data_IF_264122286225
#
_entry.id   IF_264122286225
#
_cell.length_a   1.000
_cell.length_b   1.000
_cell.length_c   1.000
_cell.angle_alpha   90.00
_cell.angle_beta   90.00
_cell.angle_gamma   90.00
#
_symmetry.space_group_name_H-M   'P 1'
#
loop_
_entity.id
_entity.type
_entity.pdbx_description
1 polymer ?
#
# COMPACT_ATOMS: atom_id res chain seq x y z
N UNK A 1 9.22 -31.93 -6.08
CA UNK A 1 10.54 -31.59 -6.19
C UNK A 1 10.90 -31.37 -4.13
N UNK A 2 12.10 -31.14 -4.51
CA UNK A 2 12.95 -31.37 -2.88
C UNK A 2 12.80 -29.88 -1.82
N UNK A 3 12.82 -29.16 -2.29
CA UNK A 3 12.27 -27.78 -1.69
C UNK A 3 10.80 -26.74 -2.48
N UNK A 4 10.27 -26.57 -1.65
CA UNK A 4 9.18 -25.14 -1.42
C UNK A 4 9.49 -24.37 -0.88
N UNK A 5 9.56 -23.20 -1.62
CA UNK A 5 9.57 -21.72 -1.03
C UNK A 5 8.39 -21.08 -0.86
N UNK A 6 7.69 -20.65 -0.24
CA UNK A 6 6.24 -20.00 -0.40
C UNK A 6 6.20 -19.03 0.58
N UNK A 7 5.66 -17.91 -0.06
CA UNK A 7 4.90 -16.34 0.24
C UNK A 7 3.71 -16.72 1.92
N UNK A 8 4.15 -16.29 2.89
CA UNK A 8 4.10 -16.39 4.49
C UNK A 8 3.01 -15.35 5.11
N UNK A 9 2.68 -14.39 3.73
CA UNK A 9 2.39 -13.07 4.33
C UNK A 9 0.60 -13.00 5.04
N UNK A 10 -0.69 -14.30 4.56
CA UNK A 10 -1.58 -14.33 4.95
C UNK A 10 -2.03 -15.78 5.62
N UNK A 11 -1.00 -16.04 6.04
CA UNK A 11 -1.24 -17.70 6.84
C UNK A 11 -1.89 -17.64 7.89
N UNK A 12 -2.15 -16.66 8.69
CA UNK A 12 -3.42 -16.38 9.31
C UNK A 12 -4.69 -15.71 8.96
N UNK A 13 -5.09 -15.69 7.67
CA UNK A 13 -6.17 -15.24 7.08
C UNK A 13 -6.99 -16.91 6.90
N UNK A 14 -7.72 -17.49 7.09
CA UNK A 14 -8.57 -18.23 7.23
C UNK A 14 -9.31 -18.30 5.61
N UNK A 15 -9.89 -19.66 4.99
CA UNK A 15 -10.52 -19.81 4.11
C UNK A 15 -9.78 -19.24 2.62
N UNK A 16 -10.24 -19.26 1.64
CA UNK A 16 -9.48 -18.96 0.63
C UNK A 16 -9.88 -17.09 -0.15
N UNK A 17 -8.93 -16.65 0.23
CA UNK A 17 -9.03 -15.19 -0.43
C UNK A 17 -10.21 -15.05 -1.60
N UNK A 18 -11.20 -13.88 -1.66
CA UNK A 18 -12.25 -14.00 -2.76
C UNK A 18 -11.37 -13.55 -3.69
N UNK A 19 -11.98 -13.82 -5.37
CA UNK A 19 -11.83 -13.44 -6.29
C UNK A 19 -11.96 -12.16 -6.76
N UNK A 20 -11.50 -11.33 -7.79
CA UNK A 20 -11.19 -10.35 -8.34
C UNK A 20 -12.49 -10.09 -9.53
N UNK A 21 -13.51 -10.99 -9.61
CA UNK A 21 -14.63 -10.83 -9.93
C UNK A 21 -15.61 -10.44 -9.25
N UNK A 22 -15.55 -10.91 -7.66
CA UNK A 22 -16.38 -10.48 -6.84
C UNK A 22 -15.74 -9.17 -6.59
N UNK A 23 -14.90 -8.61 -5.91
CA UNK A 23 -14.48 -7.19 -6.26
C UNK A 23 -14.94 -6.16 -7.55
N UNK A 24 -14.80 -6.86 -8.88
CA UNK A 24 -15.66 -5.78 -9.92
C UNK A 24 -16.89 -6.19 -9.84
N UNK A 25 -17.79 -6.91 -9.68
CA UNK A 25 -19.53 -6.58 -9.09
C UNK A 25 -19.94 -5.94 -8.22
N UNK A 26 -19.08 -6.19 -7.15
CA UNK A 26 -18.99 -5.09 -6.17
C UNK A 26 -19.29 -3.39 -6.37
N UNK A 27 -17.89 -3.14 -6.98
CA UNK A 27 -17.85 -1.75 -7.74
C UNK A 27 -19.41 -1.87 -8.26
N UNK A 28 -19.51 -2.32 -9.64
CA UNK A 28 -20.48 -2.26 -10.38
C UNK A 28 -21.71 -2.12 -9.40
N UNK A 29 -22.25 -2.91 -8.08
CA UNK A 29 -23.28 -2.39 -7.91
C UNK A 29 -23.38 -0.74 -7.20
N UNK A 30 -22.62 -0.85 -6.11
CA UNK A 30 -21.54 1.11 -6.03
C UNK A 30 -22.08 1.90 -7.40
N UNK A 31 -21.26 1.20 -8.38
CA UNK A 31 -21.78 2.43 -9.00
C UNK A 31 -22.83 2.65 -9.86
N UNK A 32 -23.82 1.51 -9.81
CA UNK A 32 -25.04 1.09 -9.63
C UNK A 32 -26.78 2.44 -8.92
N UNK A 33 -25.70 2.78 -7.64
CA UNK A 33 -25.99 2.91 -6.31
C UNK A 33 -26.07 4.25 -5.99
N UNK A 34 -24.80 4.74 -6.67
CA UNK A 34 -24.49 5.92 -6.43
C UNK A 34 -24.81 7.60 -7.37
N UNK A 35 -25.62 8.03 -6.87
CA UNK A 35 -26.21 9.40 -7.45
C UNK A 35 -25.67 10.54 -7.82
N UNK A 36 -24.33 10.57 -6.90
CA UNK A 36 -23.33 11.59 -7.51
C UNK A 36 -22.07 11.11 -7.66
N UNK A 37 -21.19 11.93 -7.63
CA UNK A 37 -19.63 11.58 -8.04
C UNK A 37 -18.98 10.50 -7.17
N UNK A 38 -18.39 9.45 -7.97
CA UNK A 38 -17.73 8.79 -7.53
C UNK A 38 -16.69 8.73 -7.73
N UNK A 39 -15.74 8.43 -6.70
CA UNK A 39 -14.18 8.56 -6.07
C UNK A 39 -13.53 7.35 -6.07
N UNK A 40 -12.71 7.10 -6.92
CA UNK A 40 -12.05 5.11 -6.50
C UNK A 40 -11.42 5.00 -6.40
N UNK A 41 -10.25 5.16 -4.87
CA UNK A 41 -9.26 5.40 -4.47
C UNK A 41 -8.27 3.68 -4.74
N UNK A 42 -7.60 3.58 -5.18
CA UNK A 42 -6.84 1.98 -5.87
C UNK A 42 -5.12 1.99 -6.03
N UNK A 43 -4.28 1.09 -6.25
CA UNK A 43 -3.30 0.56 -6.24
C UNK A 43 -3.07 0.72 -7.81
N UNK A 44 -2.54 1.61 -8.59
CA UNK A 44 -2.23 1.48 -9.85
C UNK A 44 -1.30 0.23 -10.28
N UNK A 45 -0.72 -0.47 -9.53
CA UNK A 45 0.02 -1.66 -10.15
C UNK A 45 -0.97 -2.57 -10.20
N UNK A 46 -1.99 -2.84 -10.24
CA UNK A 46 -3.21 -3.23 -10.47
C UNK A 46 -4.17 -2.82 -11.56
N UNK A 47 -3.46 -3.46 -12.74
CA UNK A 47 -3.39 -2.73 -14.18
C UNK A 47 -5.54 -3.38 -14.04
N UNK A 48 -5.79 -4.85 -14.04
CA UNK A 48 -7.06 -5.16 -14.42
C UNK A 48 -7.74 -5.21 -13.41
N UNK A 49 -7.44 -4.12 -11.60
CA UNK A 49 -8.84 -3.56 -11.20
C UNK A 49 -9.08 -2.15 -11.90
N UNK A 50 -8.50 -1.20 -12.10
CA UNK A 50 -8.01 -0.40 -12.95
C UNK A 50 -8.91 -0.85 -14.16
N UNK A 51 -8.32 -1.37 -15.00
CA UNK A 51 -9.66 -1.91 -16.46
C UNK A 51 -10.78 -2.20 -16.33
N UNK A 52 -11.01 -2.89 -15.08
CA UNK A 52 -12.48 -3.15 -14.52
C UNK A 52 -13.34 -2.44 -13.83
N UNK A 53 -13.07 -1.14 -13.01
CA UNK A 53 -13.46 0.43 -12.76
C UNK A 53 -13.72 1.26 -13.62
N UNK A 54 -13.00 1.37 -14.85
CA UNK A 54 -13.39 2.02 -15.75
C UNK A 54 -14.61 1.23 -16.94
N UNK A 55 -13.93 -0.02 -17.12
CA UNK A 55 -15.08 -0.94 -17.62
C UNK A 55 -16.92 -0.44 -16.87
N UNK A 56 -16.39 -0.63 -15.77
CA UNK A 56 -17.80 -0.27 -15.17
C UNK A 56 -18.35 1.00 -15.10
N UNK A 57 -17.34 1.60 -15.14
CA UNK A 57 -18.05 3.32 -14.83
C UNK A 57 -18.28 3.57 -16.45
N UNK A 58 -17.96 3.06 -17.46
CA UNK A 58 -18.18 3.12 -18.73
C UNK A 58 -20.11 2.34 -19.28
N UNK A 59 -19.91 1.52 -18.58
CA UNK A 59 -20.92 0.08 -19.00
C UNK A 59 -22.65 1.02 -18.12
N UNK A 60 -21.71 2.16 -17.33
CA UNK A 60 -22.91 2.27 -16.32
C UNK A 60 -23.44 4.27 -16.81
N UNK A 61 -22.50 4.97 -17.91
CA UNK A 61 -22.96 6.00 -18.33
C UNK A 61 -22.08 6.93 -17.76
N UNK A 62 -21.03 6.46 -17.02
CA UNK A 62 -19.79 7.20 -16.42
C UNK A 62 -19.17 8.05 -17.28
N UNK A 63 -18.07 8.69 -17.22
CA UNK A 63 -17.17 9.23 -17.86
C UNK A 63 -16.19 9.35 -16.65
N UNK A 64 -14.89 9.01 -17.26
CA UNK A 64 -13.93 8.81 -16.11
C UNK A 64 -12.64 9.65 -16.20
N UNK A 65 -12.42 10.30 -14.93
CA UNK A 65 -11.09 10.73 -14.99
C UNK A 65 -10.07 10.29 -14.08
N UNK A 66 -8.32 10.73 -13.94
CA UNK A 66 -7.39 9.71 -13.97
C UNK A 66 -7.14 11.12 -12.62
N UNK A 67 -6.66 10.90 -11.94
CA UNK A 67 -5.65 11.63 -10.83
C UNK A 67 -4.35 10.71 -10.10
N UNK A 68 -2.86 11.11 -10.26
CA UNK A 68 -1.97 10.64 -10.02
C UNK A 68 -1.17 10.43 -10.89
N UNK A 69 0.17 10.57 -10.98
CA UNK A 69 1.17 10.07 -12.15
C UNK A 69 1.39 8.69 -12.29
N UNK A 70 1.61 7.87 -11.43
CA UNK A 70 1.26 6.34 -11.33
C UNK A 70 0.46 5.78 -12.05
N UNK A 71 -0.47 6.36 -11.75
CA UNK A 71 -2.13 5.83 -12.34
C UNK A 71 -2.64 6.21 -13.69
N UNK A 72 -2.29 7.52 -14.28
CA UNK A 72 -2.46 8.20 -15.05
C UNK A 72 -1.08 7.03 -16.73
N UNK A 73 -0.26 7.11 -16.19
CA UNK A 73 0.98 6.33 -16.56
C UNK A 73 0.41 4.79 -17.20
N UNK A 74 0.09 4.13 -16.15
CA UNK A 74 -0.43 2.68 -16.22
C UNK A 74 -1.93 2.57 -16.69
N UNK A 75 -3.05 4.05 -16.74
CA UNK A 75 -4.12 3.69 -18.03
C UNK A 75 -3.52 3.74 -19.20
N UNK A 76 -2.27 4.82 -19.66
CA UNK A 76 -2.07 5.15 -20.75
C UNK A 76 -1.08 3.82 -21.18
N UNK A 77 -0.50 3.15 -20.78
CA UNK A 77 -0.03 1.83 -20.81
C UNK A 77 -1.01 0.99 -21.67
N UNK A 78 -1.84 0.66 -20.34
CA UNK A 78 -3.16 -0.34 -20.40
C UNK A 78 -3.78 -0.16 -21.37
N UNK A 79 -4.01 1.02 -22.19
CA UNK A 79 -4.65 1.00 -22.99
C UNK A 79 -3.95 0.99 -24.45
N UNK A 80 -2.56 1.49 -24.57
CA UNK A 80 -1.73 0.76 -25.98
C UNK A 80 -1.33 -0.58 -26.11
N UNK A 81 -1.37 -1.30 -24.55
CA UNK A 81 -1.32 -2.69 -24.78
C UNK A 81 -2.77 -3.72 -25.10
N UNK A 82 -3.86 -2.85 -24.79
CA UNK A 82 -4.95 -3.00 -25.32
C UNK A 82 -6.32 -4.37 -24.14
N UNK A 83 -5.45 -3.60 -22.86
CA UNK A 83 -5.62 -4.28 -21.63
C UNK A 83 -6.99 -3.23 -20.77
N UNK A 84 -6.96 -2.37 -21.34
CA UNK A 84 -8.14 -1.38 -21.02
C UNK A 84 -8.88 -0.95 -22.76
N UNK A 85 -10.18 -1.16 -22.77
CA UNK A 85 -10.23 -1.01 -23.78
C UNK A 85 -11.84 -0.34 -24.07
N UNK A 86 -11.32 1.13 -23.94
CA UNK A 86 -12.45 2.13 -23.94
C UNK A 86 -11.64 2.99 -24.93
N UNK A 87 -13.00 4.28 -25.37
CA UNK A 87 -12.93 5.17 -25.95
C UNK A 87 -12.23 6.06 -25.67
N UNK A 88 -11.33 7.23 -26.27
CA UNK A 88 -11.30 8.20 -25.64
C UNK A 88 -12.45 9.43 -25.40
N UNK A 89 -13.34 9.29 -25.94
CA UNK A 89 -14.63 9.97 -25.37
C UNK A 89 -15.05 9.62 -24.33
N UNK A 90 -14.92 8.44 -24.01
CA UNK A 90 -15.50 8.19 -22.15
C UNK A 90 -14.20 8.64 -20.99
N UNK A 91 -13.23 9.48 -21.65
CA UNK A 91 -12.55 10.18 -20.77
C UNK A 91 -12.52 11.37 -20.54
N UNK A 92 -12.54 12.21 -19.26
CA UNK A 92 -12.59 13.39 -18.96
C UNK A 92 -11.50 14.38 -19.52
N UNK A 93 -11.07 15.64 -19.33
CA UNK A 93 -10.29 16.34 -19.00
C UNK A 93 -10.54 16.99 -18.09
N UNK A 94 -9.90 17.87 -16.90
CA UNK A 94 -9.64 18.71 -15.88
C UNK A 94 -11.38 19.69 -16.15
N UNK A 95 -10.51 20.62 -17.35
CA UNK A 95 -11.85 21.88 -17.55
C UNK A 95 -13.02 20.80 -18.35
N UNK A 96 -13.59 19.72 -18.99
CA UNK A 96 -14.92 18.94 -19.14
C UNK A 96 -15.25 18.48 -17.64
N UNK A 97 -14.81 18.58 -16.65
CA UNK A 97 -15.30 17.57 -15.24
C UNK A 97 -15.75 19.05 -14.59
N UNK A 98 -15.90 20.35 -14.76
CA UNK A 98 -16.70 21.32 -14.12
C UNK A 98 -17.82 21.33 -14.62
N UNK A 99 -18.19 21.31 -15.67
CA UNK A 99 -19.41 21.12 -16.60
C UNK A 99 -20.74 19.40 -16.96
N UNK A 100 -19.18 18.39 -16.03
CA UNK A 100 -20.34 16.98 -16.20
C UNK A 100 -20.87 17.05 -15.23
N UNK A 101 -22.40 16.63 -15.32
CA UNK A 101 -22.97 15.92 -14.29
C UNK A 101 -22.62 15.24 -13.43
N UNK A 102 -22.71 15.54 -12.03
CA UNK A 102 -21.77 14.43 -10.74
C UNK A 102 -22.21 12.84 -10.97
N UNK A 103 -23.43 12.88 -11.33
CA UNK A 103 -24.06 11.52 -11.65
C UNK A 103 -23.50 10.77 -12.87
N UNK A 104 -22.57 11.29 -13.75
CA UNK A 104 -21.90 11.18 -14.65
C UNK A 104 -20.65 10.99 -14.34
N UNK A 105 -19.94 11.13 -13.16
CA UNK A 105 -18.46 11.22 -13.26
C UNK A 105 -17.98 9.85 -11.83
N UNK A 106 -16.82 9.50 -13.03
CA UNK A 106 -15.78 8.48 -12.31
C UNK A 106 -14.78 8.87 -11.96
N UNK A 107 -14.15 9.43 -10.74
CA UNK A 107 -12.54 9.72 -10.89
C UNK A 107 -11.81 8.49 -10.22
N UNK A 108 -10.75 8.28 -10.51
CA UNK A 108 -9.91 6.92 -10.15
C UNK A 108 -8.35 8.02 -9.89
N UNK A 109 -8.11 7.11 -8.62
CA UNK A 109 -7.01 8.33 -8.35
C UNK A 109 -6.13 7.46 -7.32
N UNK A 110 -5.06 7.85 -6.82
CA UNK A 110 -3.72 7.77 -6.21
C UNK A 110 -4.20 7.68 -4.77
N UNK A 111 -3.37 7.10 -3.88
CA UNK A 111 -3.45 7.54 -2.54
C UNK A 111 -4.25 7.01 -1.22
N UNK A 112 -4.61 5.65 -1.62
CA UNK A 112 -5.52 4.83 -0.72
C UNK A 112 -4.81 4.26 0.67
N UNK A 113 -2.94 4.53 0.48
CA UNK A 113 -2.30 4.34 1.53
C UNK A 113 -2.40 5.74 2.49
N UNK A 114 -2.80 6.57 2.69
CA UNK A 114 -2.65 7.78 2.82
C UNK A 114 -1.07 8.84 2.84
N UNK A 115 -0.79 8.56 1.72
CA UNK A 115 0.42 9.28 1.43
C UNK A 115 0.24 10.87 1.47
N UNK A 116 0.93 11.67 1.76
CA UNK A 116 0.54 12.88 2.24
C UNK A 116 0.26 13.82 0.49
N UNK A 117 1.09 13.27 -0.29
CA UNK A 117 1.26 13.95 -1.94
C UNK A 117 0.24 13.75 -2.81
N UNK A 118 -0.37 12.24 -2.45
CA UNK A 118 -0.78 11.73 -3.29
C UNK A 118 -3.05 12.14 -3.61
N UNK A 119 -2.92 12.18 -4.65
CA UNK A 119 -4.72 12.48 -5.51
C UNK A 119 -5.52 12.45 -3.91
N UNK A 120 -5.31 11.90 -3.50
CA UNK A 120 -6.82 11.70 -2.86
C UNK A 120 -6.42 12.24 -1.35
N UNK A 121 -5.42 11.96 -0.86
CA UNK A 121 -5.03 12.73 0.18
C UNK A 121 -5.26 14.03 0.38
N UNK A 122 -4.96 14.91 -0.66
CA UNK A 122 -4.85 16.27 -1.15
C UNK A 122 -6.45 16.64 -1.44
N UNK A 123 -7.34 15.53 -1.95
CA UNK A 123 -9.01 15.94 -2.25
C UNK A 123 -9.29 15.92 -0.64
N UNK A 124 -9.17 15.17 0.16
CA UNK A 124 -9.44 15.45 1.47
C UNK A 124 -8.79 16.59 2.14
N UNK A 125 -7.87 16.91 1.72
CA UNK A 125 -7.34 18.24 2.27
C UNK A 125 -8.13 19.29 1.77
N UNK A 126 -8.81 19.29 1.17
CA UNK A 126 -9.16 20.43 0.01
C UNK A 126 -8.19 21.26 -0.74
N UNK A 127 -6.83 20.58 -0.73
CA UNK A 127 -5.95 20.82 -1.62
C UNK A 127 -5.27 20.69 -2.85
N UNK A 128 -6.32 19.84 -3.64
CA UNK A 128 -6.04 19.40 -4.99
C UNK A 128 -6.78 20.55 -5.93
N UNK A 129 -6.09 20.48 -6.96
CA UNK A 129 -6.35 21.59 -7.83
C UNK A 129 -7.59 21.74 -8.55
N UNK A 130 -8.13 20.12 -8.84
CA UNK A 130 -9.27 20.19 -10.03
C UNK A 130 -10.92 19.59 -9.12
N UNK A 131 -10.23 18.92 -7.81
CA UNK A 131 -11.27 18.31 -7.43
C UNK A 131 -11.64 18.86 -5.82
N UNK A 132 -12.52 19.41 -5.24
CA UNK A 132 -13.28 19.61 -4.30
C UNK A 132 -14.29 18.85 -3.94
N UNK A 133 -14.40 18.35 -2.83
CA UNK A 133 -15.61 17.50 -2.26
C UNK A 133 -17.05 18.24 -2.00
N UNK A 134 -17.48 17.04 -2.50
CA UNK A 134 -19.54 17.97 -2.24
C UNK A 134 -20.11 16.95 -1.68
N UNK A 135 -20.99 17.39 -0.38
CA UNK A 135 -21.43 16.70 0.14
C UNK A 135 -22.15 15.62 -0.76
N UNK A 136 -22.98 14.27 -0.24
CA UNK A 136 -22.92 13.13 -1.17
C UNK A 136 -21.95 12.44 -1.80
N UNK A 137 -20.37 12.86 -2.05
CA UNK A 137 -19.67 12.26 -2.93
C UNK A 137 -19.54 10.65 -2.57
N UNK A 138 -19.28 9.73 -2.94
CA UNK A 138 -18.95 8.48 -2.96
C UNK A 138 -17.41 8.01 -3.18
N UNK A 139 -16.85 7.69 -2.07
CA UNK A 139 -15.46 7.42 -2.10
C UNK A 139 -15.13 6.18 -1.63
N UNK A 140 -14.96 5.20 -2.39
CA UNK A 140 -14.57 4.12 -2.27
C UNK A 140 -12.53 3.66 -2.19
N UNK A 141 -12.86 3.13 -1.37
CA UNK A 141 -11.21 2.11 -0.80
C UNK A 141 -11.11 1.06 -1.12
N UNK A 142 -10.51 0.77 -2.92
CA UNK A 142 -10.30 -0.70 -3.16
C UNK A 142 -8.68 -0.92 -3.11
N UNK A 143 -8.42 -0.61 -1.95
CA UNK A 143 -7.43 -1.36 -1.32
C UNK A 143 -7.28 -1.59 0.42
N UNK A 144 -6.56 -2.59 0.89
CA UNK A 144 -6.28 -2.48 2.60
C UNK A 144 -5.03 -1.55 3.07
N UNK A 145 -5.13 -0.94 4.10
CA UNK A 145 -3.64 -0.46 4.69
C UNK A 145 -2.71 -1.65 4.53
N UNK A 146 -1.82 -1.06 4.19
CA UNK A 146 -0.36 -1.71 4.54
C UNK A 146 0.38 -1.39 5.81
N UNK A 147 0.53 -2.97 6.32
CA UNK A 147 1.20 -2.36 7.67
C UNK A 147 2.00 -1.27 8.23
N UNK A 148 1.47 -0.84 9.05
CA UNK A 148 2.32 0.91 9.48
C UNK A 148 1.70 1.96 8.65
N UNK A 149 0.61 1.83 7.58
CA UNK A 149 -0.21 3.49 7.03
C UNK A 149 -1.08 3.20 7.81
N UNK A 150 -1.68 2.30 8.82
CA UNK A 150 -3.02 2.29 9.18
C UNK A 150 -3.59 3.97 9.64
N UNK A 151 -2.86 4.41 10.80
CA UNK A 151 -3.07 5.94 11.31
C UNK A 151 -3.47 7.22 9.99
N UNK A 152 -2.11 7.08 9.08
CA UNK A 152 -2.30 7.89 7.59
C UNK A 152 -3.59 7.80 6.84
N UNK A 153 -3.74 6.25 6.80
CA UNK A 153 -5.34 6.32 5.94
C UNK A 153 -6.43 6.77 6.59
N UNK A 154 -6.64 6.27 7.65
CA UNK A 154 -7.60 6.32 9.07
C UNK A 154 -7.52 8.15 9.15
N UNK A 155 -6.90 8.79 9.06
CA UNK A 155 -6.60 10.05 9.04
C UNK A 155 -7.43 10.85 7.73
N UNK A 156 -7.14 10.28 6.46
CA UNK A 156 -7.36 10.64 5.28
C UNK A 156 -9.24 10.42 5.25
N UNK A 157 -9.54 9.05 6.03
CA UNK A 157 -10.60 8.95 5.78
C UNK A 157 -11.71 10.03 6.84
N UNK A 158 -11.18 10.20 7.86
CA UNK A 158 -11.72 11.14 8.97
C UNK A 158 -12.26 12.52 8.49
N UNK A 159 -10.96 13.04 7.11
CA UNK A 159 -11.31 14.57 6.50
C UNK A 159 -12.67 14.14 5.72
N UNK A 160 -12.43 12.74 4.53
CA UNK A 160 -13.75 12.80 3.61
C UNK A 160 -14.77 12.44 4.79
N UNK A 161 -15.49 11.92 5.45
CA UNK A 161 -16.15 12.12 6.82
C UNK A 161 -16.79 13.42 6.64
N UNK A 162 -15.48 14.22 7.35
CA UNK A 162 -16.30 15.59 7.77
C UNK A 162 -16.43 16.67 6.71
N UNK A 163 -16.16 16.25 5.21
CA UNK A 163 -16.58 16.72 4.57
C UNK A 163 -18.20 16.51 3.55
N UNK A 164 -18.53 15.48 4.11
CA UNK A 164 -19.83 14.70 4.25
C UNK A 164 -20.38 14.05 2.84
N UNK A 165 -18.93 13.58 2.94
CA UNK A 165 -18.61 11.99 1.76
C UNK A 165 -19.37 11.14 2.28
N UNK A 166 -19.99 9.97 1.52
CA UNK A 166 -19.56 8.41 1.62
C UNK A 166 -18.39 7.87 1.62
N UNK A 167 -17.76 7.41 2.87
CA UNK A 167 -16.84 6.78 2.42
C UNK A 167 -16.84 5.10 2.50
N UNK A 168 -16.75 4.58 1.61
CA UNK A 168 -16.92 2.59 1.74
C UNK A 168 -15.52 2.07 1.63
N UNK A 169 -15.07 1.47 2.59
CA UNK A 169 -13.87 1.00 3.27
C UNK A 169 -14.06 -1.07 3.18
N UNK A 170 -12.86 -1.67 3.03
CA UNK A 170 -13.02 -3.23 3.28
C UNK A 170 -13.93 -3.53 4.75
N UNK A 171 -14.06 -2.46 5.63
CA UNK A 171 -14.34 -3.00 7.02
C UNK A 171 -16.10 -2.43 7.19
N UNK A 172 -16.39 -2.09 5.66
CA UNK A 172 -17.90 -1.71 5.88
C UNK A 172 -18.60 -2.76 4.81
N UNK A 173 -17.84 -2.98 3.53
CA UNK A 173 -18.09 -3.74 2.89
C UNK A 173 -16.86 -4.84 2.52
N UNK A 174 -17.30 -5.99 2.28
CA UNK A 174 -15.84 -6.79 2.35
C UNK A 174 -15.27 -7.44 1.17
N UNK A 175 -16.19 -6.87 0.52
CA UNK A 175 -15.32 -7.88 -1.63
C UNK A 175 -15.35 -6.33 -2.34
N UNK A 176 -14.55 -5.31 -1.88
CA UNK A 176 -13.71 -3.84 -1.89
C UNK A 176 -12.25 -4.33 -2.16
N UNK A 177 -12.02 -4.90 -1.65
CA UNK A 177 -10.39 -5.52 -2.26
C UNK A 177 -10.24 -6.85 -1.81
N UNK A 178 -9.20 -7.30 -3.11
CA UNK A 178 -8.59 -8.85 -2.17
C UNK A 178 -7.12 -9.01 -2.60
N UNK A 179 -6.45 -9.66 -1.88
CA UNK A 179 -5.12 -9.75 -1.58
C UNK A 179 -4.38 -10.33 -2.81
N UNK A 180 -3.30 -9.85 -2.77
CA UNK A 180 -2.59 -10.73 -3.97
C UNK A 180 -1.93 -12.05 -3.57
N UNK A 181 -1.76 -11.93 -2.03
CA UNK A 181 -1.30 -13.05 -0.93
C UNK A 181 -2.24 -14.21 -1.22
N UNK A 182 -1.79 -15.60 -1.36
CA UNK A 182 -2.03 -16.57 -0.64
C UNK A 182 -3.04 -16.50 1.17
N UNK A 183 -4.08 -17.11 0.82
CA UNK A 183 -4.63 -17.23 2.15
C UNK A 183 -4.58 -18.70 2.87
N UNK A 184 -4.56 -18.99 3.62
CA UNK A 184 -4.32 -20.14 4.45
C UNK A 184 -4.34 -21.68 3.80
N UNK A 185 -6.26 -21.80 2.99
CA UNK A 185 -6.48 -22.84 2.11
C UNK A 185 -5.92 -23.09 0.59
N UNK A 186 -5.60 -21.11 0.38
CA UNK A 186 -4.75 -21.44 -1.07
C UNK A 186 -3.15 -21.98 -0.52
N UNK A 187 -2.68 -21.72 0.71
CA UNK A 187 -1.62 -22.16 0.74
C UNK A 187 -1.36 -23.47 0.92
N UNK A 188 -2.53 -24.56 1.66
CA UNK A 188 -2.68 -26.09 1.97
C UNK A 188 -2.84 -26.10 0.02
N UNK A 189 -3.44 -26.00 -0.22
CA UNK A 189 -3.59 -26.31 -1.59
C UNK A 189 -2.06 -26.08 -2.69
N UNK A 190 -0.99 -25.05 -2.39
CA UNK A 190 -0.09 -25.27 -2.86
C UNK A 190 0.52 -26.57 -2.64
N UNK A 191 0.98 -26.32 -1.02
CA UNK A 191 1.34 -27.93 -0.61
C UNK A 191 0.89 -29.32 -0.86
N UNK A 192 -0.12 -28.70 -0.95
CA UNK A 192 -0.91 -30.12 -1.82
C UNK A 192 -0.71 -30.64 -3.21
N UNK A 193 -0.46 -29.84 -4.12
CA UNK A 193 -0.56 -30.02 -5.35
C UNK A 193 1.09 -30.21 -5.71
N UNK A 194 2.13 -29.91 -4.99
CA UNK A 194 3.61 -29.27 -4.97
C UNK A 194 4.15 -30.84 -4.53
N UNK A 195 3.93 -30.95 -3.36
CA UNK A 195 3.88 -32.28 -2.46
C UNK A 195 5.71 -32.38 -2.40
N UNK A 196 6.01 -30.97 -1.85
CA UNK A 196 7.68 -30.75 -1.77
C UNK A 196 8.09 -31.97 -0.40
N UNK A 197 9.44 -32.53 -0.38
CA UNK A 197 10.11 -33.37 0.64
C UNK A 197 10.38 -32.29 1.51
N UNK A 198 10.84 -30.83 1.46
CA UNK A 198 11.03 -30.09 2.20
C UNK A 198 10.46 -29.05 1.78
N UNK A 199 10.21 -28.04 3.03
CA UNK A 199 9.38 -26.72 2.83
C UNK A 199 10.07 -25.32 3.60
N UNK A 200 10.19 -24.47 2.75
CA UNK A 200 10.72 -23.26 4.00
C UNK A 200 9.74 -21.90 3.66
N UNK A 201 8.81 -21.82 4.51
CA UNK A 201 8.08 -20.51 4.41
C UNK A 201 9.07 -19.15 4.59
N UNK A 202 8.71 -18.10 3.23
CA UNK A 202 9.37 -17.26 3.18
C UNK A 202 7.81 -15.51 2.88
N UNK A 203 8.66 -14.24 3.32
CA UNK A 203 8.31 -13.26 2.79
C UNK A 203 6.76 -13.18 3.65
N UNK A 204 7.51 -12.23 4.95
CA UNK A 204 6.23 -12.27 6.40
C UNK A 204 7.15 -12.10 7.57
N UNK A 205 6.20 -11.59 8.25
CA UNK A 205 6.80 -11.49 10.05
C UNK A 205 6.72 -12.97 10.52
N UNK A 206 7.50 -12.92 11.76
CA UNK A 206 8.14 -14.60 11.93
C UNK A 206 6.78 -15.09 12.59
N UNK A 207 5.76 -14.31 12.83
CA UNK A 207 4.66 -14.97 13.67
C UNK A 207 3.89 -15.63 11.86
N UNK A 208 3.66 -15.05 11.09
CA UNK A 208 3.35 -15.43 9.51
C UNK A 208 3.93 -16.96 9.11
N UNK A 209 5.20 -16.88 9.46
CA UNK A 209 6.12 -18.37 8.81
C UNK A 209 5.81 -19.23 9.86
N UNK A 210 5.86 -18.67 11.32
CA UNK A 210 5.40 -20.05 12.32
C UNK A 210 3.69 -20.30 11.90
N UNK A 211 2.62 -19.50 11.37
CA UNK A 211 1.40 -19.61 11.18
C UNK A 211 1.58 -21.12 9.75
N UNK A 212 2.07 -20.56 8.64
CA UNK A 212 2.88 -21.33 7.66
C UNK A 212 3.32 -22.46 7.62
N UNK A 213 3.50 -22.76 8.65
CA UNK A 213 5.10 -24.01 9.09
C UNK A 213 3.70 -24.57 9.85
N UNK A 214 3.03 -24.56 10.93
CA UNK A 214 1.86 -24.95 11.25
C UNK A 214 0.84 -25.22 10.04
N UNK A 215 0.53 -24.60 9.02
CA UNK A 215 -0.55 -24.99 8.37
C UNK A 215 0.81 -26.21 7.00
N UNK A 216 1.32 -26.46 6.90
CA UNK A 216 2.58 -27.20 6.39
C UNK A 216 2.39 -28.41 7.00
N UNK A 217 2.57 -28.91 8.46
CA UNK A 217 2.44 -29.97 9.38
C UNK A 217 0.79 -30.73 9.11
N UNK A 218 0.28 -29.56 8.87
CA UNK A 218 -1.41 -30.08 9.13
C UNK A 218 -1.65 -30.64 7.54
N UNK A 219 -0.72 -30.41 6.51
CA UNK A 219 -0.82 -31.07 5.04
C UNK A 219 0.11 -32.14 5.00
N UNK A 220 0.77 -32.68 6.14
CA UNK A 220 1.31 -33.76 5.98
C UNK A 220 3.01 -33.96 6.18
N UNK A 221 3.84 -32.80 5.85
CA UNK A 221 4.89 -32.63 6.16
C UNK A 221 5.60 -32.67 7.25
N UNK A 222 6.64 -33.35 7.62
CA UNK A 222 7.35 -33.76 8.50
C UNK A 222 7.57 -32.73 9.52
N UNK A 223 7.93 -32.24 10.43
CA UNK A 223 8.25 -30.91 11.17
C UNK A 223 9.80 -30.62 11.23
N UNK A 224 10.54 -32.02 11.20
CA UNK A 224 12.06 -31.80 10.73
C UNK A 224 12.50 -31.40 9.49
N UNK A 225 11.43 -31.59 7.95
CA UNK A 225 11.42 -31.37 7.12
C UNK A 225 11.19 -29.80 6.64
N UNK A 226 10.47 -28.97 7.64
CA UNK A 226 10.66 -27.70 7.43
C UNK A 226 11.03 -26.25 8.24
N UNK A 227 11.36 -25.50 7.39
CA UNK A 227 12.55 -24.76 7.59
C UNK A 227 12.14 -23.29 7.66
N UNK A 228 12.12 -22.50 9.54
CA UNK A 228 11.85 -21.29 9.23
C UNK A 228 13.34 -20.29 9.99
N UNK A 229 13.16 -19.60 8.83
CA UNK A 229 14.89 -19.19 8.28
C UNK A 229 14.37 -17.60 8.64
N UNK A 230 15.63 -16.83 9.32
CA UNK A 230 15.85 -15.45 9.75
C UNK A 230 16.86 -15.15 8.57
N UNK A 231 16.66 -13.87 8.03
CA UNK A 231 17.60 -13.18 7.22
C UNK A 231 18.84 -13.38 7.49
N UNK A 232 19.82 -14.16 6.88
CA UNK A 232 21.28 -14.46 7.09
C UNK A 232 21.30 -15.82 6.87
N UNK A 233 20.69 -16.77 7.59
CA UNK A 233 20.75 -18.10 7.69
C UNK A 233 20.43 -18.91 6.26
N UNK A 234 21.21 -19.68 6.12
CA UNK A 234 21.71 -20.82 4.73
C UNK A 234 21.06 -22.33 5.37
N UNK A 235 20.39 -22.69 4.07
CA UNK A 235 19.94 -23.81 3.96
C UNK A 235 20.77 -24.30 2.48
N UNK A 236 21.17 -25.40 2.99
CA UNK A 236 22.21 -26.41 1.63
C UNK A 236 21.23 -27.57 1.04
N UNK A 237 20.81 -27.20 0.01
CA UNK A 237 20.57 -28.34 -1.06
C UNK A 237 21.20 -28.89 -2.08
N UNK A 238 21.53 -29.97 -1.52
CA UNK A 238 22.54 -31.09 -2.04
C UNK A 238 22.03 -32.49 -1.92
N UNK A 239 21.93 -33.46 -3.48
CA UNK A 239 21.86 -34.50 -3.24
C UNK A 239 20.76 -34.95 -2.84
N UNK A 240 19.79 -34.15 -3.35
CA UNK A 240 18.27 -33.78 -2.80
C UNK A 240 17.69 -33.81 -1.24
N UNK A 241 18.66 -33.51 -0.43
CA UNK A 241 18.79 -32.85 0.74
C UNK A 241 19.12 -32.05 1.24
N UNK A 242 17.93 -31.04 2.36
CA UNK A 242 18.07 -29.78 2.57
C UNK A 242 18.97 -29.97 4.14
N UNK A 243 20.33 -29.51 4.46
CA UNK A 243 20.44 -28.80 5.76
C UNK A 243 20.33 -27.41 5.87
N UNK A 244 20.29 -26.98 7.28
CA UNK A 244 20.56 -25.56 7.77
C UNK A 244 21.98 -25.76 8.04
N UNK A 245 22.81 -25.13 7.61
CA UNK A 245 24.22 -24.48 8.13
C UNK A 245 24.31 -24.13 9.36
N UNK A 246 25.43 -24.65 9.92
CA UNK A 246 25.79 -23.52 11.33
C UNK A 246 26.21 -21.78 10.98
N UNK A 247 26.85 -21.70 9.70
CA UNK A 247 26.97 -20.43 9.01
C UNK A 247 25.82 -19.38 8.93
N UNK A 248 26.17 -18.35 9.04
CA UNK A 248 25.22 -16.94 8.71
C UNK A 248 26.12 -15.73 7.88
N UNK A 249 25.36 -15.34 7.34
CA UNK A 249 25.41 -13.99 6.45
C UNK A 249 25.10 -13.25 7.25
N UNK A 250 25.60 -11.86 7.06
CA UNK A 250 25.38 -10.68 8.09
C UNK A 250 24.29 -10.55 6.87
N UNK A 251 22.74 -10.23 8.06
CA UNK A 251 21.42 -10.15 7.51
C UNK A 251 21.08 -8.78 8.08
N UNK A 252 21.56 -8.15 8.39
CA UNK A 252 21.47 -6.73 8.86
C UNK A 252 20.84 -5.58 7.81
N UNK A 253 20.24 -4.54 8.48
CA UNK A 253 19.45 -3.14 7.67
C UNK A 253 21.21 -2.73 7.00
N UNK A 254 20.39 -2.19 5.81
CA UNK A 254 21.60 -1.18 5.01
C UNK A 254 20.67 0.03 4.79
N UNK A 255 21.13 0.65 5.03
CA UNK A 255 20.94 1.96 4.83
C UNK A 255 21.49 2.66 4.12
N UNK A 256 20.51 3.43 3.07
CA UNK A 256 21.34 4.29 1.73
C UNK A 256 20.46 5.73 2.10
N UNK A 257 21.96 6.68 2.16
CA UNK A 257 21.63 7.22 1.84
C UNK A 257 22.08 8.47 0.55
N UNK A 258 21.12 8.76 -0.59
CA UNK A 258 21.18 9.13 -2.25
C UNK A 258 22.29 7.90 -2.46
N UNK A 259 23.17 8.37 -2.86
CA UNK A 259 24.04 7.37 -3.35
C UNK A 259 25.28 6.80 -2.54
N UNK A 260 25.00 7.06 -1.67
CA UNK A 260 26.09 6.20 -0.32
C UNK A 260 25.43 5.40 -0.03
N UNK A 261 26.41 4.34 -0.64
CA UNK A 261 25.77 2.71 0.33
C UNK A 261 26.75 2.29 1.18
N UNK A 262 27.48 3.10 1.80
CA UNK A 262 28.87 2.14 2.71
C UNK A 262 28.26 2.38 3.78
N UNK A 263 26.80 3.25 4.45
CA UNK A 263 25.70 2.74 5.40
C UNK A 263 26.18 4.37 6.26
N UNK A 264 24.77 4.54 6.50
CA UNK A 264 24.81 5.81 7.78
C UNK A 264 25.16 4.90 9.25
N UNK A 265 25.77 5.32 10.12
CA UNK A 265 26.59 4.92 11.42
C UNK A 265 25.11 4.57 12.56
N UNK A 266 25.09 4.19 13.15
CA UNK A 266 24.03 3.98 13.93
C UNK A 266 24.01 5.13 14.78
N UNK A 267 24.77 5.93 15.44
CA UNK A 267 24.68 6.99 15.69
C UNK A 267 23.68 8.02 15.08
N UNK A 268 24.38 8.38 14.28
CA UNK A 268 23.48 8.83 13.20
C UNK A 268 22.12 8.83 13.15
N UNK A 269 21.65 7.49 12.83
CA UNK A 269 20.45 6.67 12.99
C UNK A 269 19.59 7.16 14.51
N UNK A 270 20.48 7.08 15.29
CA UNK A 270 19.75 7.45 16.89
C UNK A 270 19.22 9.06 16.96
N UNK A 271 20.14 9.94 16.11
CA UNK A 271 20.37 11.36 16.14
C UNK A 271 19.01 11.89 15.24
N UNK A 272 19.48 11.30 14.05
CA UNK A 272 18.31 11.84 13.28
C UNK A 272 16.70 11.19 13.91
N UNK A 273 16.45 10.19 14.54
CA UNK A 273 15.46 9.40 15.28
C UNK A 273 14.74 11.33 16.56
N UNK A 274 16.01 11.01 16.84
CA UNK A 274 15.65 12.24 18.26
C UNK A 274 15.48 13.96 17.31
N UNK A 275 16.13 13.62 16.44
CA UNK A 275 15.54 15.18 15.92
C UNK A 275 14.31 14.84 14.90
N UNK A 276 14.05 14.03 14.49
CA UNK A 276 12.61 13.74 14.03
C UNK A 276 11.40 14.02 14.93
N UNK A 277 11.46 13.59 16.32
CA UNK A 277 10.28 13.37 17.15
C UNK A 277 10.33 14.62 18.18
N UNK A 278 11.89 15.20 18.43
CA UNK A 278 11.42 16.30 19.40
C UNK A 278 12.05 17.67 18.32
N UNK A 279 12.54 17.48 17.58
CA UNK A 279 13.14 18.97 16.71
C UNK A 279 14.22 18.84 17.34
N UNK A 280 14.61 20.28 16.80
CA UNK A 280 16.05 21.19 17.37
C UNK A 280 15.92 22.73 17.60
N UNK A 281 16.15 23.50 18.49
CA UNK A 281 16.51 25.22 18.52
C UNK A 281 17.97 24.98 19.09
N UNK A 282 17.67 25.61 17.89
CA UNK A 282 19.33 26.57 18.15
C UNK A 282 19.42 28.09 18.44
N UNK A 283 20.00 28.71 20.00
CA UNK A 283 20.37 29.66 20.11
C UNK A 283 21.48 30.84 19.74
N UNK A 284 21.59 31.62 19.11
CA UNK A 284 23.29 32.04 18.71
C UNK A 284 22.99 33.33 19.39
N UNK A 285 23.94 33.88 20.09
CA UNK A 285 24.32 34.61 21.01
C UNK A 285 26.12 35.16 21.17
N UNK A 286 26.12 36.58 20.95
CA UNK A 286 27.16 37.09 20.94
C UNK A 286 26.85 37.85 21.90
N UNK A 287 27.83 37.72 22.93
CA UNK A 287 28.53 38.63 24.09
C UNK A 287 29.82 39.24 24.34
N UNK A 288 29.41 40.26 24.69
CA UNK A 288 30.77 40.43 25.18
C UNK A 288 31.23 40.17 26.91
N UNK A 289 32.26 39.38 27.31
CA UNK A 289 32.52 38.68 28.67
C UNK A 289 33.34 39.19 29.47
N UNK A 290 33.76 40.62 29.11
CA UNK A 290 34.37 41.65 29.76
C UNK A 290 33.51 42.63 30.50
N UNK A 291 31.96 42.99 29.74
CA UNK A 291 31.09 43.60 30.42
C UNK A 291 29.66 42.78 30.85
N UNK A 292 29.76 41.71 30.24
CA UNK A 292 28.50 40.77 30.60
C UNK A 292 27.18 41.55 29.77
N UNK A 293 27.54 41.88 28.42
CA UNK A 293 26.56 42.43 27.81
C UNK A 293 26.27 41.85 26.39
N UNK A 294 24.92 41.52 25.76
CA UNK A 294 24.69 40.36 24.78
C UNK A 294 24.66 41.67 23.77
N UNK A 295 25.82 41.48 22.60
CA UNK A 295 26.24 42.66 21.75
C UNK A 295 25.17 42.57 20.77
N UNK A 296 24.35 41.75 20.48
CA UNK A 296 23.97 41.45 19.37
C UNK A 296 22.06 40.82 19.78
N UNK A 297 20.76 41.53 19.35
CA UNK A 297 19.81 39.87 18.96
C UNK A 297 20.10 39.10 18.86
N UNK A 298 19.54 38.18 20.27
CA UNK A 298 19.61 36.38 19.67
C UNK A 298 19.15 35.92 18.26
N UNK A 299 19.59 35.22 17.79
CA UNK A 299 19.12 35.10 16.58
C UNK A 299 18.50 33.30 16.88
N UNK A 300 17.37 33.14 16.34
CA UNK A 300 16.69 31.58 16.78
C UNK A 300 16.28 30.65 15.76
N UNK A 301 17.04 29.28 15.32
CA UNK A 301 16.53 29.16 14.22
C UNK A 301 16.03 27.66 14.94
N UNK A 302 14.92 27.13 14.35
CA UNK A 302 14.27 25.79 14.94
C UNK A 302 13.86 25.21 13.58
N UNK A 303 14.24 23.64 13.55
CA UNK A 303 13.45 22.50 12.67
C UNK A 303 12.88 21.50 13.55
N UNK A 304 11.91 21.06 12.77
CA UNK A 304 10.47 20.40 13.57
C UNK A 304 9.81 20.70 14.57
N UNK A 305 9.82 22.18 14.76
CA UNK A 305 8.67 22.58 16.11
C UNK A 305 7.79 23.03 15.09
#
# INVERSE_FOLDING_TARGET
>A
PDLLMSDSTNSGVEDFSISERKVANEIQDIMRKTKQRLIVATFASNVHRVAQIIEAATKFGRKVIVFGRSMENVVDIGRKMGTIKVKNSDFLSPEELAHTPDDKVCIICTGSQGEPLAALSRIANGTHRFIHLKPGDTIVFSSNPIPGNQSSVNRVIDNLFRSGATVLTKSILNNLHTTGHASKEEQKLMLQLVRPTYFMPIHGEYKMLMQHRQTAMETGIPKENIFVCANGDILILRDHKVLQSDWRYQGDDIYVDGNDISGLSTAVLKDRRILADNGLVAVILAIDSKENKILMRPVIVSRGF
#
